data_IF_306148231891
#
_entry.id   IF_306148231891
#
_cell.length_a   1.000
_cell.length_b   1.000
_cell.length_c   1.000
_cell.angle_alpha   90.00
_cell.angle_beta   90.00
_cell.angle_gamma   90.00
#
_symmetry.space_group_name_H-M   'P 1'
#
loop_
_entity.id
_entity.type
_entity.pdbx_description
1 polymer ?
#
# COMPACT_ATOMS: atom_id res chain seq x y z
N UNK A 1 7.73 -37.80 -13.09
CA UNK A 1 6.61 -37.41 -11.81
C UNK A 1 5.41 -36.80 -12.47
N UNK A 2 4.31 -36.97 -11.43
CA UNK A 2 2.60 -36.99 -11.95
C UNK A 2 2.53 -35.74 -10.83
N UNK A 3 1.50 -34.46 -10.75
CA UNK A 3 1.24 -33.51 -9.93
C UNK A 3 -0.31 -33.85 -10.03
N UNK A 4 -1.29 -33.29 -8.94
CA UNK A 4 -2.12 -33.36 -9.32
C UNK A 4 -2.88 -31.93 -9.41
N UNK A 5 -2.33 -30.62 -8.91
CA UNK A 5 -2.13 -29.47 -9.08
C UNK A 5 -1.36 -28.85 -9.93
N UNK A 6 -1.55 -27.63 -10.64
CA UNK A 6 -0.32 -26.60 -11.44
C UNK A 6 -0.90 -25.53 -10.37
N UNK A 7 0.01 -24.29 -9.51
CA UNK A 7 -0.34 -23.54 -9.39
C UNK A 7 0.59 -22.35 -9.72
N UNK A 8 0.25 -21.23 -10.36
CA UNK A 8 0.45 -20.00 -11.49
C UNK A 8 0.76 -19.17 -10.61
N UNK A 9 2.38 -18.56 -10.37
CA UNK A 9 2.16 -17.45 -9.55
C UNK A 9 2.61 -17.63 -7.84
N UNK A 10 4.00 -17.43 -7.09
CA UNK A 10 4.48 -17.94 -5.98
C UNK A 10 4.33 -16.60 -4.85
N UNK A 11 3.31 -15.87 -5.25
CA UNK A 11 3.09 -14.60 -4.43
C UNK A 11 2.38 -15.58 -3.13
N UNK A 12 1.50 -14.62 -1.89
CA UNK A 12 1.25 -15.03 -0.75
C UNK A 12 -0.56 -16.27 -1.36
N UNK A 13 -1.01 -15.77 -2.25
CA UNK A 13 -2.16 -16.76 -2.25
C UNK A 13 -1.49 -17.91 -3.10
N UNK A 14 -1.11 -18.06 -4.23
CA UNK A 14 -0.08 -19.43 -4.15
C UNK A 14 0.24 -20.47 -3.58
N UNK A 15 1.19 -19.44 -2.63
CA UNK A 15 1.65 -20.30 -1.54
C UNK A 15 0.64 -20.78 -0.24
N UNK A 16 -0.60 -19.54 -0.02
CA UNK A 16 -1.51 -20.28 0.70
C UNK A 16 -2.43 -21.76 0.10
N UNK A 17 -2.34 -21.35 -1.50
CA UNK A 17 -3.52 -22.82 -1.68
C UNK A 17 -2.53 -24.03 -1.95
N UNK A 18 -1.25 -23.96 -2.18
CA UNK A 18 -0.25 -24.55 -2.38
C UNK A 18 -0.12 -24.96 -1.00
N UNK A 19 0.14 -24.73 0.17
CA UNK A 19 0.37 -25.05 1.40
C UNK A 19 -1.10 -25.93 1.69
N UNK A 20 -1.89 -25.60 1.34
CA UNK A 20 -3.46 -26.24 2.04
C UNK A 20 -3.97 -27.45 1.13
N UNK A 21 -3.25 -27.08 0.07
CA UNK A 21 -3.66 -28.40 -0.64
C UNK A 21 -2.49 -29.50 -0.20
N UNK A 22 -0.86 -29.41 0.07
CA UNK A 22 -0.30 -30.46 0.39
C UNK A 22 -0.66 -31.06 1.73
N UNK A 23 -1.28 -30.21 2.52
CA UNK A 23 -1.82 -30.88 3.72
C UNK A 23 -2.88 -31.67 3.74
N UNK A 24 -3.34 -31.98 2.86
CA UNK A 24 -4.72 -32.52 2.25
C UNK A 24 -3.62 -34.05 1.43
N UNK A 25 -2.84 -33.61 1.55
CA UNK A 25 -1.75 -34.99 0.81
C UNK A 25 -1.76 -34.89 -0.80
N UNK A 26 -1.78 -33.24 -1.39
CA UNK A 26 -1.97 -33.47 -2.86
C UNK A 26 -0.65 -32.95 -3.21
N UNK A 27 -0.29 -33.37 -4.51
CA UNK A 27 0.97 -33.48 -5.31
C UNK A 27 0.68 -31.76 -5.74
N UNK A 28 1.94 -31.08 -5.31
CA UNK A 28 1.25 -29.68 -5.94
C UNK A 28 2.79 -29.01 -6.78
N UNK A 29 2.82 -28.15 -8.10
CA UNK A 29 3.75 -28.15 -8.67
C UNK A 29 3.39 -26.45 -8.57
N UNK A 30 4.30 -25.35 -8.01
CA UNK A 30 4.30 -23.64 -8.01
C UNK A 30 5.15 -23.41 -9.21
N UNK A 31 4.26 -22.55 -10.05
CA UNK A 31 5.67 -21.65 -10.86
C UNK A 31 5.25 -20.66 -11.01
N UNK A 32 6.25 -19.92 -11.45
CA UNK A 32 6.02 -18.02 -10.90
C UNK A 32 7.13 -17.67 -12.53
N UNK A 33 6.79 -16.64 -12.68
CA UNK A 33 7.69 -15.84 -13.93
C UNK A 33 8.66 -15.09 -13.26
N UNK A 34 8.81 -14.61 -12.31
CA UNK A 34 9.97 -13.91 -11.38
C UNK A 34 10.92 -15.20 -10.83
N UNK A 35 12.45 -14.52 -10.97
CA UNK A 35 13.17 -15.45 -10.19
C UNK A 35 13.05 -15.48 -8.69
N UNK A 36 12.36 -15.25 -7.77
CA UNK A 36 11.90 -15.09 -6.59
C UNK A 36 10.52 -15.46 -6.26
N UNK A 37 10.15 -15.92 -4.95
CA UNK A 37 9.02 -16.10 -4.30
C UNK A 37 8.44 -14.85 -3.69
N UNK A 38 7.40 -15.23 -3.11
CA UNK A 38 6.60 -14.30 -1.94
C UNK A 38 5.90 -12.83 -3.03
N UNK A 39 6.35 -12.65 -4.47
CA UNK A 39 5.21 -12.29 -5.27
C UNK A 39 5.57 -10.72 -4.98
N UNK A 40 4.54 -9.94 -5.02
CA UNK A 40 4.75 -8.34 -4.37
C UNK A 40 4.90 -8.04 -3.10
N UNK A 41 5.30 -9.20 -2.29
CA UNK A 41 5.57 -8.93 -0.94
C UNK A 41 7.49 -9.34 -0.54
N UNK A 42 8.10 -9.55 -1.38
CA UNK A 42 9.56 -9.74 -1.66
C UNK A 42 10.00 -8.44 -1.55
N UNK A 43 10.80 -9.00 -0.39
CA UNK A 43 11.55 -7.81 0.51
C UNK A 43 13.15 -8.36 0.08
N UNK A 44 14.03 -7.63 0.02
CA UNK A 44 15.72 -7.85 -0.17
C UNK A 44 16.60 -6.84 1.01
N UNK A 45 17.55 -8.05 1.71
CA UNK A 45 18.05 -6.60 2.71
C UNK A 45 19.47 -6.73 1.93
N UNK A 46 19.20 -5.18 1.78
CA UNK A 46 20.34 -4.04 0.91
C UNK A 46 21.25 -3.60 1.79
N UNK A 47 22.29 -3.80 2.48
CA UNK A 47 23.66 -3.25 3.05
C UNK A 47 22.57 -3.10 4.87
N UNK A 48 22.17 -4.06 4.81
CA UNK A 48 21.16 -4.24 6.33
C UNK A 48 19.85 -3.64 6.34
N UNK A 49 19.38 -2.93 5.13
CA UNK A 49 18.15 -2.15 5.05
C UNK A 49 17.06 -3.08 4.72
N UNK A 50 15.92 -3.57 4.64
CA UNK A 50 14.98 -4.47 4.48
C UNK A 50 13.83 -3.28 2.96
N UNK A 51 14.72 -3.73 1.91
CA UNK A 51 14.14 -2.87 0.79
C UNK A 51 12.49 -3.88 -0.14
N UNK A 52 11.77 -3.20 0.62
CA UNK A 52 9.76 -3.69 -0.45
C UNK A 52 10.20 -3.31 -1.79
N UNK A 53 10.61 -4.19 -2.42
CA UNK A 53 10.96 -3.99 -3.92
C UNK A 53 9.78 -3.49 -5.02
N UNK A 54 8.50 -3.70 -4.44
CA UNK A 54 7.58 -3.53 -5.00
C UNK A 54 6.33 -2.81 -4.23
N UNK A 55 6.38 -1.93 -3.45
CA UNK A 55 6.25 -0.66 -2.56
C UNK A 55 6.09 -1.55 -1.20
N UNK A 56 5.42 -0.80 0.04
CA UNK A 56 5.68 -1.01 0.90
C UNK A 56 4.36 -2.50 1.80
N UNK A 57 4.77 -3.58 1.91
CA UNK A 57 3.52 -4.45 2.11
C UNK A 57 3.89 -4.69 3.87
N UNK A 58 2.67 -3.87 4.54
CA UNK A 58 2.57 -4.22 6.07
C UNK A 58 1.82 -5.20 6.43
N UNK A 59 1.51 -6.40 7.08
CA UNK A 59 0.40 -7.09 7.00
C UNK A 59 -0.31 -6.43 8.31
N UNK A 60 -1.46 -7.12 8.26
CA UNK A 60 -2.54 -6.09 9.24
C UNK A 60 -4.15 -6.73 8.90
N UNK A 61 -4.60 -7.58 10.01
CA UNK A 61 -6.60 -7.80 9.61
C UNK A 61 -6.85 -7.76 11.18
N UNK A 62 -8.29 -7.75 11.00
CA UNK A 62 -8.98 -7.85 12.02
C UNK A 62 -9.87 -9.24 12.08
N UNK A 63 -9.35 -10.06 10.98
CA UNK A 63 -9.52 -11.64 11.38
C UNK A 63 -8.52 -12.67 12.09
N UNK A 64 -9.12 -12.88 13.12
CA UNK A 64 -8.62 -13.48 14.22
C UNK A 64 -7.77 -14.97 13.42
N UNK A 65 -8.64 -15.44 12.74
CA UNK A 65 -8.24 -16.78 12.22
C UNK A 65 -7.28 -16.88 11.13
N UNK A 66 -7.18 -15.63 10.25
CA UNK A 66 -6.46 -15.09 9.81
C UNK A 66 -4.64 -14.41 9.90
N UNK A 67 -4.78 -13.89 11.13
CA UNK A 67 -3.89 -13.82 12.15
C UNK A 67 -3.04 -15.03 12.52
N UNK A 68 -3.98 -16.05 13.20
CA UNK A 68 -3.50 -17.04 14.06
C UNK A 68 -2.84 -17.84 12.40
N UNK A 69 -3.15 -17.96 11.66
CA UNK A 69 -2.89 -18.84 10.78
C UNK A 69 -1.68 -17.76 10.34
N UNK A 70 -1.22 -16.81 9.86
CA UNK A 70 -0.02 -16.32 9.59
C UNK A 70 1.04 -16.21 10.68
N UNK A 71 0.84 -16.47 11.71
CA UNK A 71 1.41 -16.63 12.98
C UNK A 71 1.62 -17.68 13.26
N UNK A 72 1.67 -18.88 12.65
CA UNK A 72 1.94 -19.93 12.82
C UNK A 72 3.02 -20.29 11.58
N UNK A 73 3.38 -19.61 11.08
CA UNK A 73 4.48 -19.39 10.08
C UNK A 73 5.99 -18.80 10.30
N UNK A 74 5.43 -17.06 11.37
CA UNK A 74 6.57 -16.07 11.59
C UNK A 74 6.09 -15.43 12.53
N UNK A 75 6.71 -14.96 13.51
CA UNK A 75 6.54 -13.99 14.59
C UNK A 75 6.67 -12.44 13.91
N UNK A 76 5.83 -11.78 14.32
CA UNK A 76 5.78 -10.14 13.40
C UNK A 76 6.66 -9.40 14.58
N UNK A 77 7.02 -8.51 14.06
CA UNK A 77 7.96 -7.68 14.66
C UNK A 77 7.15 -6.62 15.22
N UNK A 78 6.15 -6.00 14.96
CA UNK A 78 5.54 -5.16 15.71
C UNK A 78 5.90 -3.98 15.32
N UNK A 79 5.87 -4.03 13.65
CA UNK A 79 6.46 -2.56 13.04
C UNK A 79 5.29 -1.45 13.42
N UNK A 80 6.06 -0.47 13.52
CA UNK A 80 5.08 0.69 13.75
C UNK A 80 4.98 1.42 12.48
N UNK A 81 4.25 1.42 11.50
CA UNK A 81 4.35 1.89 10.16
C UNK A 81 3.93 3.61 9.83
N UNK A 82 4.92 4.23 9.76
CA UNK A 82 5.06 5.95 9.77
C UNK A 82 6.06 6.07 8.89
N UNK A 83 4.99 6.00 7.27
CA UNK A 83 5.76 6.64 6.29
C UNK A 83 5.52 7.77 6.25
N UNK A 84 6.52 8.31 5.52
CA UNK A 84 7.02 9.46 4.51
C UNK A 84 6.82 9.61 3.56
N UNK A 85 6.31 10.56 2.06
CA UNK A 85 6.09 10.72 1.05
C UNK A 85 7.44 12.27 0.74
N UNK A 86 8.14 12.16 0.07
CA UNK A 86 9.03 12.39 -1.14
C UNK A 86 8.81 12.93 -2.10
N UNK A 87 8.12 14.88 -1.84
CA UNK A 87 7.72 15.41 -3.73
C UNK A 87 9.01 16.55 -3.83
N UNK A 88 9.90 16.52 -4.75
CA UNK A 88 10.65 16.57 -4.65
C UNK A 88 11.63 16.82 -4.11
N UNK A 89 12.29 18.37 -3.30
CA UNK A 89 12.93 18.48 -1.90
C UNK A 89 11.93 18.65 -0.36
N UNK A 90 10.69 18.46 -0.54
CA UNK A 90 9.78 18.58 0.47
C UNK A 90 9.92 17.45 1.07
N UNK A 91 9.89 16.96 2.37
CA UNK A 91 9.20 15.34 2.97
C UNK A 91 7.86 15.82 3.68
N UNK A 92 6.91 14.60 3.19
CA UNK A 92 5.69 14.74 3.73
C UNK A 92 5.63 13.85 4.66
N UNK A 93 4.29 13.61 5.83
CA UNK A 93 4.49 12.73 6.90
C UNK A 93 2.62 12.31 6.29
N UNK A 94 3.08 10.62 6.26
CA UNK A 94 1.86 9.98 5.68
C UNK A 94 1.28 9.10 6.55
N UNK A 95 -0.09 8.63 6.98
CA UNK A 95 -0.77 8.96 5.98
C UNK A 95 -1.42 10.74 5.69
N UNK A 96 -2.12 11.43 5.13
CA UNK A 96 -2.02 12.80 5.54
C UNK A 96 -2.69 13.07 7.42
N UNK A 97 -2.06 14.17 7.82
CA UNK A 97 -2.39 14.33 9.03
C UNK A 97 -2.20 15.95 9.32
N UNK A 98 -2.51 16.77 10.42
CA UNK A 98 -1.97 18.22 10.65
C UNK A 98 -0.65 18.65 10.00
N UNK A 99 0.38 17.39 10.33
CA UNK A 99 1.86 17.80 10.16
C UNK A 99 2.19 18.09 8.45
N UNK A 100 1.06 17.20 7.88
CA UNK A 100 0.92 17.26 6.14
C UNK A 100 0.47 18.68 5.55
N UNK A 101 -0.60 19.25 6.51
CA UNK A 101 -1.52 20.20 5.63
C UNK A 101 -0.45 21.68 6.06
N UNK A 102 -0.03 21.72 7.29
CA UNK A 102 0.70 22.60 7.81
C UNK A 102 1.92 22.88 7.02
N UNK A 103 2.66 21.87 6.48
CA UNK A 103 3.79 21.59 5.39
C UNK A 103 3.35 21.79 4.37
N UNK A 104 2.23 21.91 4.08
CA UNK A 104 1.35 22.68 2.19
C UNK A 104 1.10 23.92 2.28
N UNK A 105 0.29 24.46 3.26
CA UNK A 105 0.03 25.82 3.78
C UNK A 105 0.65 26.53 4.64
N UNK A 106 1.22 27.29 5.04
CA UNK A 106 1.92 28.29 5.90
C UNK A 106 0.96 28.64 7.39
N UNK A 107 -0.31 28.67 6.68
CA UNK A 107 -1.38 29.71 7.50
C UNK A 107 -2.54 28.13 8.11
N UNK A 108 -1.88 27.42 7.83
CA UNK A 108 -2.42 26.48 8.41
C UNK A 108 -2.13 25.71 10.13
N UNK A 109 -2.94 26.09 11.17
CA UNK A 109 -2.58 25.75 12.31
C UNK A 109 -3.80 24.86 12.80
N UNK A 110 -4.92 24.83 12.50
CA UNK A 110 -6.37 23.90 13.11
C UNK A 110 -6.73 22.91 12.24
N UNK A 111 -7.07 21.81 12.29
CA UNK A 111 -8.13 21.12 10.85
C UNK A 111 -9.12 21.76 10.62
N UNK A 112 -9.40 22.71 10.87
CA UNK A 112 -10.69 23.83 10.52
C UNK A 112 -9.91 24.66 8.79
N UNK A 113 -8.54 25.09 9.59
CA UNK A 113 -7.94 26.09 8.32
C UNK A 113 -7.75 25.04 7.14
N UNK A 114 -7.18 23.90 7.37
CA UNK A 114 -7.23 22.68 6.33
C UNK A 114 -8.06 22.09 5.18
N UNK A 115 -9.37 21.97 6.21
CA UNK A 115 -10.55 21.45 5.96
C UNK A 115 -11.11 23.02 4.81
N UNK A 116 -10.51 24.08 5.36
CA UNK A 116 -10.74 25.54 4.35
C UNK A 116 -9.98 25.49 2.92
N UNK A 117 -9.00 25.40 2.88
CA UNK A 117 -8.25 25.23 1.67
C UNK A 117 -8.30 24.04 0.95
N UNK A 118 -9.02 22.80 1.45
CA UNK A 118 -8.90 21.59 0.47
C UNK A 118 -10.66 22.38 0.26
N UNK A 119 -11.35 22.42 0.90
CA UNK A 119 -12.99 23.50 -0.03
C UNK A 119 -12.74 24.11 -1.16
N UNK A 120 -11.75 25.21 -0.79
CA UNK A 120 -11.52 25.94 -1.77
C UNK A 120 -11.03 25.28 -3.20
N UNK A 121 -10.05 24.69 -2.77
CA UNK A 121 -9.72 24.14 -4.35
C UNK A 121 -10.42 22.91 -4.71
N UNK A 122 -11.10 22.31 -4.16
CA UNK A 122 -12.18 21.85 -4.72
C UNK A 122 -13.13 22.20 -5.44
N UNK A 123 -13.36 23.29 -5.47
CA UNK A 123 -14.43 23.92 -6.46
C UNK A 123 -14.28 24.07 -7.78
N UNK A 124 -12.68 23.76 -8.19
CA UNK A 124 -12.52 23.61 -9.03
C UNK A 124 -13.17 22.33 -9.97
N UNK A 125 -13.65 21.77 -9.25
CA UNK A 125 -14.25 20.32 -10.04
C UNK A 125 -16.00 21.16 -9.85
N UNK A 126 -16.27 21.71 -9.46
CA UNK A 126 -17.86 21.95 -8.98
C UNK A 126 -18.91 21.78 -10.18
N UNK A 127 -19.48 21.07 -10.70
CA UNK A 127 -20.44 20.94 -11.82
C UNK A 127 -19.59 20.07 -12.68
N UNK A 128 -18.67 19.74 -12.73
CA UNK A 128 -17.72 19.14 -13.81
C UNK A 128 -18.49 17.57 -13.43
N UNK A 129 -18.44 16.68 -14.64
CA UNK A 129 -18.55 15.47 -14.88
C UNK A 129 -17.04 14.88 -14.28
N UNK A 130 -17.06 13.83 -13.68
CA UNK A 130 -16.01 13.27 -13.20
C UNK A 130 -15.95 11.96 -13.95
N UNK A 131 -14.82 12.02 -14.99
CA UNK A 131 -14.56 10.39 -15.96
C UNK A 131 -13.09 9.76 -15.84
N UNK A 132 -12.44 10.24 -15.06
CA UNK A 132 -10.99 9.85 -14.89
C UNK A 132 -10.53 10.03 -12.96
N UNK A 133 -9.50 9.15 -12.62
CA UNK A 133 -9.15 9.27 -11.67
C UNK A 133 -8.54 10.49 -10.90
N UNK A 134 -7.77 11.19 -12.07
CA UNK A 134 -6.76 12.78 -11.45
C UNK A 134 -8.49 13.93 -11.04
N UNK A 135 -9.39 13.75 -11.82
CA UNK A 135 -10.79 14.80 -11.68
C UNK A 135 -11.59 14.03 -10.65
N UNK A 136 -11.76 12.73 -10.13
CA UNK A 136 -12.15 12.24 -8.70
C UNK A 136 -11.51 12.67 -7.46
N UNK A 137 -9.93 12.59 -7.73
CA UNK A 137 -8.65 13.24 -6.54
C UNK A 137 -8.92 14.50 -6.51
N UNK A 138 -8.97 15.04 -7.38
CA UNK A 138 -8.94 16.56 -7.04
C UNK A 138 -10.28 17.17 -6.82
N UNK A 139 -11.26 16.23 -7.16
CA UNK A 139 -12.67 16.57 -6.55
C UNK A 139 -13.05 16.41 -4.59
N UNK A 140 -11.87 15.45 -3.89
CA UNK A 140 -12.08 14.93 -2.72
C UNK A 140 -11.11 15.39 -2.28
N UNK A 141 -9.61 15.74 -2.53
CA UNK A 141 -8.84 16.57 -1.86
C UNK A 141 -8.02 17.96 -2.07
N UNK A 142 -8.48 17.80 -3.33
CA UNK A 142 -8.17 19.69 -3.71
C UNK A 142 -6.41 19.06 -4.71
N UNK A 143 -6.48 20.47 -5.86
CA UNK A 143 -5.33 19.69 -6.46
C UNK A 143 -3.69 19.74 -5.73
N UNK A 144 -3.78 20.85 -4.59
CA UNK A 144 -2.50 20.97 -4.45
C UNK A 144 -1.74 19.79 -3.99
N UNK A 145 -3.17 18.80 -2.40
CA UNK A 145 -2.51 17.92 -2.54
C UNK A 145 -2.90 16.82 -3.60
N UNK A 146 -3.07 16.72 -4.46
CA UNK A 146 -2.96 16.05 -5.78
C UNK A 146 -1.50 15.81 -6.33
N UNK A 147 -1.70 16.73 -6.65
CA UNK A 147 -0.12 17.09 -7.42
C UNK A 147 1.18 16.85 -6.27
N UNK A 148 0.97 17.21 -5.48
CA UNK A 148 2.23 16.86 -4.73
C UNK A 148 2.59 15.35 -4.16
N UNK A 149 1.00 14.72 -3.87
CA UNK A 149 0.98 13.51 -3.02
C UNK A 149 0.34 12.14 -3.77
N UNK A 150 -0.34 12.81 -4.52
CA UNK A 150 -1.00 11.47 -5.42
C UNK A 150 -0.67 11.46 -6.80
N UNK A 151 -0.40 12.38 -7.55
CA UNK A 151 -0.06 12.29 -8.90
C UNK A 151 1.34 11.10 -9.11
N UNK A 152 2.03 11.15 -8.42
CA UNK A 152 3.62 10.72 -8.69
C UNK A 152 3.53 9.14 -7.95
N UNK A 153 2.51 8.83 -6.93
CA UNK A 153 2.30 7.62 -6.60
C UNK A 153 1.19 6.46 -7.19
N UNK A 154 0.25 7.44 -8.39
CA UNK A 154 -0.54 6.30 -8.88
C UNK A 154 0.10 6.46 -10.34
#
# INVERSE_FOLDING_TARGET
>A
MKYDYLIVGAGLFGATVAYRLNKMGKKVLVIDKRDHIAGNVYTENIEGINVHKYGAHIFHTDYKDVWDFVNSFVEFNRYTNSPIARYKDEVYNMPFNMNTFAKIWDDVFTPMDAIKHIEEERKEMDGCEITNLEEQAISLVGRTIYEKLVKGYT
#
